data_IF_456734870443
#
_entry.id   IF_456734870443
#
_cell.length_a   1.000
_cell.length_b   1.000
_cell.length_c   1.000
_cell.angle_alpha   90.00
_cell.angle_beta   90.00
_cell.angle_gamma   90.00
#
_symmetry.space_group_name_H-M   'P 1'
#
loop_
_entity.id
_entity.type
_entity.pdbx_description
1 polymer ?
#
# COMPACT_ATOMS: atom_id res chain seq x y z
N UNK A 1 -24.36 26.95 -54.22
CA UNK A 1 -23.26 27.01 -54.10
C UNK A 1 -22.78 25.64 -53.91
N UNK A 2 -21.05 25.84 -54.74
CA UNK A 2 -20.25 24.39 -54.47
C UNK A 2 -19.28 24.67 -54.08
N UNK A 3 -18.63 23.35 -53.45
CA UNK A 3 -17.29 23.33 -53.24
C UNK A 3 -16.90 22.02 -52.10
N UNK A 4 -16.44 20.43 -53.33
CA UNK A 4 -15.80 19.79 -52.43
C UNK A 4 -14.08 20.05 -52.66
N UNK A 5 -13.62 19.71 -51.90
CA UNK A 5 -11.96 19.32 -52.02
C UNK A 5 -12.20 17.57 -51.96
N UNK A 6 -10.74 17.20 -52.71
CA UNK A 6 -10.35 16.23 -52.93
C UNK A 6 -9.09 16.10 -52.60
N UNK A 7 -8.40 14.78 -52.02
CA UNK A 7 -6.83 14.45 -51.85
C UNK A 7 -5.96 15.09 -52.71
N UNK A 8 -4.69 14.86 -53.04
CA UNK A 8 -4.44 13.09 -53.21
C UNK A 8 -3.68 12.63 -52.32
N UNK A 9 -3.43 11.16 -52.46
CA UNK A 9 -2.71 10.32 -51.63
C UNK A 9 -1.22 10.48 -52.41
N UNK A 10 0.14 10.15 -51.69
CA UNK A 10 1.13 10.03 -52.20
C UNK A 10 1.67 8.64 -51.97
N UNK A 11 2.29 7.80 -52.86
CA UNK A 11 3.34 6.75 -53.49
C UNK A 11 4.23 6.33 -52.79
N UNK A 12 4.57 4.82 -51.79
CA UNK A 12 6.06 4.54 -51.87
C UNK A 12 6.44 3.54 -53.02
N UNK A 13 7.75 3.75 -52.76
CA UNK A 13 8.25 2.98 -53.82
C UNK A 13 10.02 2.00 -52.58
N UNK A 14 9.91 0.97 -52.67
CA UNK A 14 10.26 -0.30 -53.01
C UNK A 14 11.93 -0.33 -52.66
N UNK A 15 12.04 -1.46 -51.86
CA UNK A 15 13.49 -1.89 -51.94
C UNK A 15 14.11 -2.39 -53.05
N UNK A 16 15.12 -2.62 -53.64
CA UNK A 16 15.97 -3.48 -54.54
C UNK A 16 17.60 -3.07 -54.55
N UNK A 17 17.72 -4.47 -54.45
CA UNK A 17 19.25 -5.22 -54.17
C UNK A 17 19.47 -5.11 -55.76
N UNK A 18 20.98 -5.04 -56.03
CA UNK A 18 21.69 -5.25 -57.37
C UNK A 18 23.11 -5.61 -57.26
N UNK A 19 23.88 -6.47 -57.52
CA UNK A 19 25.05 -6.97 -56.93
C UNK A 19 25.75 -7.78 -57.94
N UNK A 20 26.45 -7.24 -59.23
CA UNK A 20 27.24 -7.82 -59.97
C UNK A 20 28.33 -6.79 -60.36
N UNK A 21 29.74 -6.99 -60.12
CA UNK A 21 30.80 -8.35 -60.21
C UNK A 21 31.31 -8.48 -61.06
N UNK A 22 32.65 -7.90 -60.94
CA UNK A 22 34.01 -8.06 -61.72
C UNK A 22 35.90 -7.48 -60.93
N UNK A 23 36.48 -8.73 -61.38
CA UNK A 23 37.67 -8.62 -60.42
C UNK A 23 38.82 -8.29 -61.57
N UNK A 24 40.20 -8.09 -60.65
CA UNK A 24 41.02 -7.45 -61.35
C UNK A 24 42.34 -8.28 -62.78
N UNK A 25 43.20 -7.74 -63.22
CA UNK A 25 44.74 -7.37 -62.31
C UNK A 25 45.07 -5.79 -61.92
N UNK A 26 46.59 -5.71 -62.02
CA UNK A 26 47.27 -6.31 -61.00
C UNK A 26 48.82 -5.45 -60.52
N UNK A 27 49.28 -5.34 -59.63
CA UNK A 27 49.98 -4.69 -59.17
C UNK A 27 50.15 -3.97 -57.90
N UNK A 28 51.01 -4.01 -56.60
CA UNK A 28 52.38 -3.90 -56.57
C UNK A 28 53.08 -2.30 -56.62
N UNK A 29 53.70 -1.83 -55.92
CA UNK A 29 53.52 -1.77 -54.08
C UNK A 29 53.59 -0.86 -52.85
N UNK A 30 53.80 -0.26 -52.40
CA UNK A 30 54.60 -1.46 -50.92
C UNK A 30 54.09 -1.45 -49.61
N UNK A 31 55.23 -1.20 -48.78
CA UNK A 31 55.00 -0.75 -47.06
C UNK A 31 53.61 -1.10 -45.96
N UNK A 32 54.30 -2.05 -45.75
CA UNK A 32 53.73 -2.81 -44.38
C UNK A 32 54.06 -1.65 -43.29
N UNK A 33 53.44 -1.80 -41.87
CA UNK A 33 53.33 -3.26 -41.28
C UNK A 33 52.14 -3.58 -40.46
N UNK A 34 52.27 -4.68 -39.93
CA UNK A 34 50.97 -5.03 -39.24
C UNK A 34 50.58 -4.55 -37.86
N UNK A 35 49.40 -4.06 -37.50
CA UNK A 35 48.57 -3.71 -36.25
C UNK A 35 47.30 -3.98 -35.80
N UNK A 36 46.73 -4.77 -35.07
CA UNK A 36 45.45 -5.60 -35.00
C UNK A 36 44.44 -4.29 -34.44
N UNK A 37 43.36 -4.47 -35.13
CA UNK A 37 42.34 -3.24 -34.70
C UNK A 37 41.35 -4.05 -34.15
N UNK A 38 42.03 -4.70 -32.89
CA UNK A 38 41.08 -6.02 -31.88
C UNK A 38 41.00 -5.82 -30.64
N UNK A 39 40.93 -4.34 -30.18
CA UNK A 39 41.46 -4.04 -28.68
C UNK A 39 40.54 -3.21 -27.97
N UNK A 40 39.54 -2.11 -28.71
CA UNK A 40 38.91 -0.91 -28.00
C UNK A 40 37.87 -1.46 -27.33
N UNK A 41 37.47 -2.61 -27.61
CA UNK A 41 35.85 -2.41 -26.89
C UNK A 41 36.03 -2.99 -25.18
N UNK A 42 36.93 -3.75 -24.69
CA UNK A 42 37.00 -3.93 -23.46
C UNK A 42 36.91 -3.16 -22.87
N UNK A 43 38.28 -2.04 -21.73
CA UNK A 43 38.06 -1.28 -21.40
C UNK A 43 36.93 -0.13 -20.93
N UNK A 44 36.41 -0.07 -22.36
CA UNK A 44 34.75 0.67 -22.11
C UNK A 44 33.84 -0.04 -21.06
N UNK A 45 33.37 -1.38 -21.49
CA UNK A 45 32.81 -2.31 -21.00
C UNK A 45 33.19 -2.71 -19.18
N UNK A 46 34.30 -2.48 -18.86
CA UNK A 46 34.90 -2.46 -17.60
C UNK A 46 34.50 -1.16 -16.73
N UNK A 47 34.69 0.09 -17.11
CA UNK A 47 34.23 1.51 -16.72
C UNK A 47 32.46 1.45 -16.94
N UNK A 48 31.55 0.80 -17.46
CA UNK A 48 30.34 0.94 -16.95
C UNK A 48 29.86 -0.35 -16.03
N UNK A 49 30.81 -1.21 -16.00
CA UNK A 49 30.94 -1.99 -14.50
C UNK A 49 30.95 -1.72 -13.21
N UNK A 50 32.13 -0.38 -13.22
CA UNK A 50 32.36 0.59 -12.64
C UNK A 50 31.00 0.84 -11.76
N UNK A 51 30.81 1.74 -12.28
CA UNK A 51 29.06 2.26 -12.09
C UNK A 51 27.78 2.54 -11.78
N UNK A 52 28.09 0.95 -11.62
CA UNK A 52 26.95 -0.38 -11.02
C UNK A 52 27.02 -0.74 -9.78
N UNK A 53 28.12 -0.48 -9.35
CA UNK A 53 28.59 -0.67 -8.04
C UNK A 53 28.11 0.57 -6.87
N UNK A 54 27.38 1.65 -7.15
CA UNK A 54 26.65 1.88 -5.87
C UNK A 54 27.00 1.06 -4.79
N UNK A 55 27.42 1.42 -3.54
CA UNK A 55 27.16 0.57 -2.26
C UNK A 55 25.36 1.02 -2.31
N UNK A 56 24.68 0.84 -2.09
CA UNK A 56 23.26 0.26 -1.43
C UNK A 56 23.60 0.32 -0.08
N UNK A 57 24.51 1.22 0.61
CA UNK A 57 24.32 1.43 1.78
C UNK A 57 22.76 1.38 2.51
N UNK A 58 22.33 0.04 2.61
CA UNK A 58 21.34 -0.61 3.43
C UNK A 58 21.14 0.56 4.53
N UNK A 59 21.29 1.45 5.14
CA UNK A 59 20.94 2.15 6.06
C UNK A 59 20.48 1.61 7.12
N UNK A 60 20.57 0.82 7.66
CA UNK A 60 20.65 0.52 9.67
C UNK A 60 21.18 0.84 10.31
N UNK A 61 20.98 2.80 9.82
CA UNK A 61 20.95 3.54 10.80
C UNK A 61 20.12 3.42 11.63
N UNK A 62 19.74 4.12 12.83
CA UNK A 62 18.63 3.85 13.96
C UNK A 62 17.28 4.75 13.76
N UNK A 63 16.78 4.36 12.85
CA UNK A 63 16.16 5.37 12.31
C UNK A 63 14.68 5.52 13.31
N UNK A 64 13.98 6.24 13.37
CA UNK A 64 12.77 5.66 14.72
C UNK A 64 12.14 5.27 14.42
N UNK A 65 11.77 4.12 14.48
CA UNK A 65 10.52 3.66 14.06
C UNK A 65 9.05 4.14 14.77
N UNK A 66 8.64 4.86 14.42
CA UNK A 66 7.20 5.26 15.12
C UNK A 66 6.02 4.15 14.95
N UNK A 67 5.10 4.48 15.97
CA UNK A 67 3.81 3.32 16.16
C UNK A 67 2.36 4.26 16.12
N UNK A 68 1.53 4.20 15.79
CA UNK A 68 0.16 5.42 15.67
C UNK A 68 -0.70 4.16 15.49
N UNK A 69 -1.88 4.21 16.56
CA UNK A 69 -3.50 4.35 15.94
C UNK A 69 -4.43 5.46 16.00
N UNK A 70 -5.21 5.34 15.16
CA UNK A 70 -6.20 6.10 15.21
C UNK A 70 -7.25 5.29 13.84
N UNK A 71 -8.69 6.26 13.81
CA UNK A 71 -9.81 5.64 13.37
C UNK A 71 -9.96 6.90 12.19
N UNK A 72 -10.42 7.04 11.14
CA UNK A 72 -10.63 8.24 10.02
C UNK A 72 -12.41 7.03 9.70
N UNK A 73 -13.37 8.52 9.48
CA UNK A 73 -14.89 8.38 9.11
C UNK A 73 -14.52 8.78 7.85
N UNK A 74 -15.37 8.52 6.77
CA UNK A 74 -15.30 8.47 5.49
C UNK A 74 -17.26 8.77 5.61
N UNK A 75 -17.68 10.07 5.27
CA UNK A 75 -19.04 10.05 5.89
C UNK A 75 -19.71 10.87 4.51
N UNK A 76 -20.07 10.38 3.63
CA UNK A 76 -20.69 10.45 1.81
C UNK A 76 -21.95 10.43 2.28
N UNK A 77 -22.98 10.78 3.24
CA UNK A 77 -24.19 11.25 3.85
C UNK A 77 -24.38 11.77 4.90
N UNK A 78 -25.42 12.67 5.13
CA UNK A 78 -26.38 13.51 5.83
C UNK A 78 -25.79 15.07 5.59
N UNK A 79 -26.02 16.10 6.25
CA UNK A 79 -25.95 17.69 5.82
C UNK A 79 -24.47 18.35 5.71
N UNK A 80 -23.43 17.40 6.34
CA UNK A 80 -22.41 17.27 6.25
C UNK A 80 -21.51 16.71 6.01
N UNK A 81 -21.06 16.26 4.85
CA UNK A 81 -20.23 14.99 4.40
C UNK A 81 -18.77 15.41 4.34
N UNK A 82 -18.07 14.52 4.21
CA UNK A 82 -16.48 14.82 4.52
C UNK A 82 -16.10 14.17 3.27
N UNK A 83 -16.56 13.29 2.38
CA UNK A 83 -16.31 12.39 1.55
C UNK A 83 -17.24 13.06 0.44
N UNK A 84 -16.48 13.53 -0.57
CA UNK A 84 -17.51 14.05 -2.20
C UNK A 84 -17.13 13.71 -3.46
N UNK A 85 -18.50 13.42 -3.75
CA UNK A 85 -18.15 12.86 -5.42
C UNK A 85 -17.55 13.95 -6.15
N UNK A 86 -16.49 13.97 -6.60
CA UNK A 86 -16.07 14.48 -8.00
C UNK A 86 -16.15 14.25 -9.20
N UNK A 87 -15.83 13.22 -9.64
CA UNK A 87 -16.15 12.42 -11.00
C UNK A 87 -16.80 10.97 -10.98
N UNK A 88 -17.30 10.75 -12.27
CA UNK A 88 -17.70 8.93 -12.22
C UNK A 88 -17.17 8.67 -14.05
N UNK A 89 -17.20 7.69 -14.12
CA UNK A 89 -17.04 7.27 -15.73
C UNK A 89 -18.62 7.29 -15.97
N UNK A 90 -18.75 6.41 -18.05
CA UNK A 90 -20.17 6.19 -17.96
C UNK A 90 -20.33 5.07 -17.46
N UNK A 91 -19.71 4.15 -16.99
CA UNK A 91 -20.18 2.55 -16.79
C UNK A 91 -19.85 2.75 -15.54
N UNK A 92 -20.20 3.72 -14.37
CA UNK A 92 -19.96 3.65 -12.93
C UNK A 92 -21.16 3.03 -12.26
N UNK A 93 -22.13 3.82 -12.58
CA UNK A 93 -23.63 3.59 -11.88
C UNK A 93 -24.23 2.10 -12.94
N UNK A 94 -23.60 1.51 -13.80
CA UNK A 94 -23.55 -0.08 -13.99
C UNK A 94 -23.14 -0.92 -13.59
N UNK A 95 -21.56 -0.34 -13.29
CA UNK A 95 -20.39 -1.20 -12.39
C UNK A 95 -20.92 -2.05 -11.32
N UNK A 96 -20.79 -2.94 -10.77
CA UNK A 96 -20.93 -3.92 -9.62
C UNK A 96 -19.61 -3.15 -8.69
N UNK A 97 -18.86 -2.90 -9.06
CA UNK A 97 -17.82 -1.98 -8.04
C UNK A 97 -17.77 -0.94 -8.15
N UNK A 98 -18.67 -0.04 -8.36
CA UNK A 98 -18.28 1.33 -9.05
C UNK A 98 -17.21 1.98 -9.93
N UNK A 99 -17.06 1.46 -10.63
CA UNK A 99 -15.70 1.40 -11.05
C UNK A 99 -16.12 2.91 -12.21
N UNK A 100 -14.31 3.52 -11.68
CA UNK A 100 -14.09 4.94 -12.32
C UNK A 100 -15.19 6.02 -11.51
N UNK A 101 -15.66 5.48 -10.44
CA UNK A 101 -15.69 6.65 -9.69
C UNK A 101 -14.60 7.17 -8.98
N UNK A 102 -14.63 8.54 -8.38
CA UNK A 102 -13.45 9.44 -7.85
C UNK A 102 -14.23 10.10 -6.88
N UNK A 103 -13.87 10.41 -5.43
CA UNK A 103 -14.09 11.04 -4.32
C UNK A 103 -12.66 11.78 -4.06
N UNK A 104 -13.38 13.48 -3.34
CA UNK A 104 -12.48 13.59 -2.61
C UNK A 104 -12.69 13.58 -0.72
N UNK A 105 -11.48 13.67 -0.14
CA UNK A 105 -11.69 13.51 0.93
C UNK A 105 -11.16 14.36 1.99
N UNK A 106 -12.01 15.32 3.27
CA UNK A 106 -11.14 15.85 4.43
C UNK A 106 -12.12 14.63 5.64
N UNK A 107 -11.36 13.60 5.48
CA UNK A 107 -12.35 12.94 6.79
C UNK A 107 -11.65 13.46 8.05
N UNK A 108 -12.13 13.42 9.47
CA UNK A 108 -12.03 13.56 10.67
C UNK A 108 -11.16 12.49 11.35
N UNK A 109 -9.63 12.18 11.96
CA UNK A 109 -9.20 11.55 12.48
C UNK A 109 -9.33 11.64 14.01
N UNK A 110 -9.31 10.17 14.53
CA UNK A 110 -9.76 10.19 16.15
C UNK A 110 -9.08 9.32 16.65
N UNK A 111 -8.57 9.09 17.97
CA UNK A 111 -8.04 7.87 19.05
C UNK A 111 -9.12 6.72 19.05
N UNK A 112 -10.39 6.75 18.97
CA UNK A 112 -11.43 5.73 18.96
C UNK A 112 -12.37 5.82 17.84
N UNK A 113 -13.24 5.17 17.61
CA UNK A 113 -14.39 4.80 17.06
C UNK A 113 -15.32 5.77 17.33
N UNK A 114 -15.70 6.30 18.09
CA UNK A 114 -16.72 7.03 17.98
C UNK A 114 -16.90 8.58 18.06
N UNK A 115 -16.69 9.23 16.63
CA UNK A 115 -16.51 10.54 16.18
C UNK A 115 -17.27 11.80 17.43
N UNK A 116 -17.81 11.33 18.44
CA UNK A 116 -18.46 12.08 19.11
C UNK A 116 -17.82 12.07 20.44
N UNK A 117 -17.45 11.26 20.83
CA UNK A 117 -16.58 11.49 22.17
C UNK A 117 -15.23 11.14 22.09
N UNK A 118 -14.60 10.52 21.10
CA UNK A 118 -13.05 10.29 20.92
C UNK A 118 -12.15 11.82 20.86
N UNK A 119 -11.11 11.74 21.02
CA UNK A 119 -10.01 12.44 20.98
C UNK A 119 -10.04 12.69 19.27
N UNK A 120 -9.88 14.16 18.87
CA UNK A 120 -9.44 14.54 17.40
C UNK A 120 -7.84 14.61 17.40
N UNK A 121 -7.71 13.81 16.33
CA UNK A 121 -6.43 13.98 15.94
C UNK A 121 -5.31 14.45 14.61
N UNK A 122 -6.35 15.28 14.01
CA UNK A 122 -6.34 15.70 13.09
C UNK A 122 -7.45 15.14 11.78
N UNK A 123 -7.07 15.28 10.30
CA UNK A 123 -7.70 15.06 9.21
C UNK A 123 -6.70 13.82 8.15
N UNK A 124 -7.45 13.12 7.40
CA UNK A 124 -7.29 12.44 6.24
C UNK A 124 -7.79 12.86 5.08
N UNK A 125 -6.80 13.56 4.20
CA UNK A 125 -6.97 14.45 3.41
C UNK A 125 -6.12 14.01 1.73
N UNK A 126 -7.32 14.13 1.01
CA UNK A 126 -6.97 13.58 -0.85
C UNK A 126 -8.37 13.05 -1.06
N UNK A 127 -7.61 11.65 -1.49
CA UNK A 127 -8.74 11.11 -3.06
C UNK A 127 -8.63 9.43 -2.80
N UNK A 128 -9.75 9.09 -3.38
CA UNK A 128 -9.93 7.59 -3.64
C UNK A 128 -10.51 7.25 -5.13
N UNK A 129 -10.21 6.20 -5.61
CA UNK A 129 -10.99 5.81 -7.14
C UNK A 129 -11.78 4.30 -7.46
N UNK A 130 -12.18 4.43 -7.32
CA UNK A 130 -12.71 2.97 -7.47
C UNK A 130 -11.88 2.12 -8.69
N UNK A 131 -11.26 1.57 -8.65
CA UNK A 131 -9.96 1.00 -9.40
C UNK A 131 -10.43 -0.29 -9.95
N UNK A 132 -10.82 -0.99 -8.92
CA UNK A 132 -11.20 -2.47 -9.28
C UNK A 132 -12.29 -2.51 -10.31
N UNK A 133 -11.99 -3.72 -11.30
CA UNK A 133 -13.35 -4.17 -12.48
C UNK A 133 -14.25 -5.03 -11.67
N UNK A 134 -12.98 -5.80 -10.98
CA UNK A 134 -13.63 -7.61 -10.54
C UNK A 134 -13.95 -7.75 -9.46
N UNK A 135 -13.71 -6.30 -8.20
CA UNK A 135 -14.21 -6.68 -6.76
C UNK A 135 -13.75 -5.05 -6.49
N UNK A 136 -14.68 -4.82 -5.23
CA UNK A 136 -14.86 -3.47 -4.56
C UNK A 136 -13.09 -2.61 -4.27
N UNK A 137 -12.27 -2.52 -5.13
CA UNK A 137 -10.88 -2.10 -4.68
C UNK A 137 -11.06 -0.45 -5.03
N UNK A 138 -10.27 0.33 -4.00
CA UNK A 138 -10.31 1.57 -4.31
C UNK A 138 -8.61 1.76 -4.16
N UNK A 139 -8.16 2.97 -5.26
CA UNK A 139 -6.89 3.65 -5.19
C UNK A 139 -7.12 4.92 -4.19
N UNK A 140 -6.36 4.03 -3.39
CA UNK A 140 -6.21 5.67 -2.23
C UNK A 140 -5.16 6.07 -2.33
N UNK A 141 -5.22 7.54 -2.33
CA UNK A 141 -4.23 8.41 -2.00
C UNK A 141 -4.32 9.91 -1.29
N UNK A 142 -3.82 9.76 0.14
CA UNK A 142 -3.97 10.84 0.93
C UNK A 142 -3.30 11.11 1.82
N UNK A 143 -3.05 12.39 2.90
CA UNK A 143 -2.35 12.50 3.84
C UNK A 143 -3.02 12.41 5.06
N UNK A 144 -2.60 11.69 5.82
CA UNK A 144 -3.07 12.07 7.15
C UNK A 144 -2.48 13.52 8.20
N UNK A 145 -3.22 14.54 8.63
CA UNK A 145 -2.76 15.91 8.48
C UNK A 145 -2.79 16.05 10.22
N UNK A 146 -2.11 15.46 11.03
CA UNK A 146 -2.19 15.49 12.57
C UNK A 146 -2.25 17.45 13.34
N UNK A 147 -3.64 17.99 13.89
CA UNK A 147 -3.51 18.72 14.24
C UNK A 147 -3.37 18.94 16.11
N UNK A 148 -3.27 17.93 16.35
CA UNK A 148 -3.38 17.36 17.77
C UNK A 148 -1.96 17.09 18.08
N UNK A 149 -2.02 16.70 19.74
CA UNK A 149 -0.98 16.17 20.60
C UNK A 149 0.35 15.88 19.81
N UNK A 150 1.04 15.11 20.40
CA UNK A 150 2.41 14.97 19.99
C UNK A 150 3.01 15.02 18.07
N UNK A 151 2.22 15.08 17.18
CA UNK A 151 2.47 15.41 15.99
C UNK A 151 1.80 16.25 14.99
N UNK A 152 1.07 17.17 15.98
CA UNK A 152 0.44 18.20 15.47
C UNK A 152 1.34 19.42 14.44
N UNK A 153 1.22 19.64 13.48
CA UNK A 153 1.60 20.36 12.08
C UNK A 153 2.87 19.48 11.22
N UNK A 154 2.48 18.18 11.51
CA UNK A 154 3.22 17.18 10.89
C UNK A 154 2.06 16.01 10.07
N UNK A 155 2.58 15.19 8.99
CA UNK A 155 1.73 14.68 8.19
C UNK A 155 2.53 13.76 7.83
N UNK A 156 1.80 12.24 7.42
CA UNK A 156 2.08 11.36 6.75
C UNK A 156 1.60 10.76 5.31
N UNK A 157 1.75 10.89 4.54
CA UNK A 157 1.84 10.59 3.03
C UNK A 157 1.34 8.95 2.89
N UNK A 158 -0.04 8.51 2.45
CA UNK A 158 -0.44 7.24 2.54
C UNK A 158 -1.20 6.87 0.47
N UNK A 159 -0.18 6.58 -0.16
CA UNK A 159 -0.90 5.62 -1.29
C UNK A 159 -1.04 4.19 -1.42
N UNK A 160 -1.97 3.56 -1.73
CA UNK A 160 -2.20 1.72 -2.53
C UNK A 160 -3.47 1.44 -2.51
N UNK A 161 -3.82 0.20 -2.78
CA UNK A 161 -5.04 -0.07 -3.43
C UNK A 161 -5.72 -0.92 -2.17
N UNK A 162 -6.66 -0.61 -1.83
CA UNK A 162 -7.43 -0.72 -0.27
C UNK A 162 -9.03 -1.74 -1.31
N UNK A 163 -8.76 -2.88 -1.24
CA UNK A 163 -10.21 -3.97 -1.39
C UNK A 163 -10.74 -3.58 -0.47
N UNK A 164 -12.05 -3.18 -0.14
CA UNK A 164 -12.58 -2.77 1.12
C UNK A 164 -12.87 -3.97 2.06
N UNK A 165 -13.54 -5.15 1.32
CA UNK A 165 -13.88 -6.81 1.97
C UNK A 165 -12.59 -7.38 2.76
N UNK A 166 -11.57 -6.63 2.01
CA UNK A 166 -10.11 -7.40 3.16
C UNK A 166 -10.01 -7.11 4.43
N UNK A 167 -9.94 -8.66 5.06
CA UNK A 167 -9.74 -8.32 6.70
C UNK A 167 -8.60 -7.53 7.52
N UNK A 168 -7.93 -7.38 6.15
CA UNK A 168 -6.39 -6.51 6.84
C UNK A 168 -6.01 -5.74 5.62
N UNK A 169 -5.85 -4.32 5.25
CA UNK A 169 -5.30 -4.13 3.96
C UNK A 169 -4.15 -3.26 4.06
N UNK A 170 -2.70 -3.43 3.46
CA UNK A 170 -1.92 -2.49 3.66
C UNK A 170 -1.55 -1.32 2.32
N UNK A 171 -1.45 -0.24 2.88
CA UNK A 171 -1.01 0.68 2.10
C UNK A 171 0.22 1.52 2.48
N UNK A 172 1.12 1.71 1.28
CA UNK A 172 2.71 2.36 1.63
C UNK A 172 2.23 3.62 2.34
N UNK A 173 3.06 3.87 2.97
CA UNK A 173 3.34 5.08 3.52
C UNK A 173 4.90 5.51 2.79
N UNK A 174 4.25 6.56 2.04
CA UNK A 174 5.55 6.96 0.86
C UNK A 174 5.80 8.20 0.81
N UNK A 175 5.55 8.45 2.07
CA UNK A 175 6.57 10.12 2.59
C UNK A 175 5.68 11.11 3.71
N UNK A 176 6.19 11.61 4.28
CA UNK A 176 5.75 12.11 5.77
C UNK A 176 6.57 13.62 5.73
N UNK A 177 6.09 14.59 6.62
CA UNK A 177 6.22 16.01 6.86
C UNK A 177 6.70 16.37 8.30
N UNK A 178 6.84 17.65 9.09
CA UNK A 178 7.40 17.39 10.30
C UNK A 178 8.27 16.93 10.52
N UNK A 179 7.58 16.11 11.86
CA UNK A 179 8.50 14.70 12.37
C UNK A 179 8.22 13.89 11.82
N UNK A 180 7.28 13.55 10.83
CA UNK A 180 7.49 12.34 9.48
C UNK A 180 8.62 12.56 8.62
N UNK A 181 9.39 13.59 8.47
CA UNK A 181 10.53 13.87 7.58
C UNK A 181 10.97 12.71 6.87
N UNK A 182 11.01 12.46 5.80
CA UNK A 182 11.61 10.91 5.07
C UNK A 182 11.03 9.99 5.31
N UNK A 183 10.00 10.18 6.32
CA UNK A 183 9.20 8.70 6.53
C UNK A 183 8.60 7.70 5.53
N UNK A 184 9.17 5.95 5.76
CA UNK A 184 8.81 5.08 5.09
C UNK A 184 7.93 4.23 5.85
N UNK A 185 7.25 3.04 4.91
CA UNK A 185 7.04 2.10 5.92
C UNK A 185 5.16 1.98 4.99
N UNK A 186 4.54 1.64 5.99
CA UNK A 186 3.34 0.94 5.70
C UNK A 186 1.80 1.45 6.85
N UNK A 187 0.98 1.16 6.25
CA UNK A 187 -0.70 0.99 7.23
C UNK A 187 -1.32 -0.22 6.91
N UNK A 188 -1.42 -0.62 7.76
CA UNK A 188 -2.61 -1.58 8.05
C UNK A 188 -3.67 -1.59 8.00
N UNK A 189 -4.74 -1.00 7.52
CA UNK A 189 -6.35 -0.85 7.44
C UNK A 189 -7.00 -1.92 7.92
N UNK A 190 -8.07 -2.16 8.74
CA UNK A 190 -9.57 -2.83 9.06
C UNK A 190 -10.50 -1.66 9.48
N UNK A 191 -11.80 -2.19 7.99
CA UNK A 191 -13.48 -1.84 8.19
C UNK A 191 -14.12 -2.71 9.52
N UNK A 192 -14.25 -1.20 10.65
CA UNK A 192 -14.76 -1.09 12.05
C UNK A 192 -16.09 -1.40 11.51
N UNK A 193 -16.84 -0.42 10.44
CA UNK A 193 -17.99 -0.09 10.06
C UNK A 193 -17.67 0.55 8.51
N UNK A 194 -19.08 -0.16 8.15
CA UNK A 194 -20.06 -0.12 6.55
C UNK A 194 -21.09 0.04 6.51
N UNK A 195 -21.74 1.15 6.01
CA UNK A 195 -23.25 1.27 5.66
C UNK A 195 -22.66 0.86 4.21
N UNK A 196 -23.61 -0.40 3.58
CA UNK A 196 -23.23 0.05 2.27
C UNK A 196 -25.09 0.21 1.40
N UNK A 197 -25.78 1.23 2.26
CA UNK A 197 -26.21 2.13 1.67
C UNK A 197 -26.14 3.53 0.93
N UNK A 198 -25.13 4.07 2.25
CA UNK A 198 -25.12 5.46 2.01
C UNK A 198 -23.33 5.53 1.66
N UNK A 199 -22.58 4.43 2.07
CA UNK A 199 -21.15 4.39 1.90
C UNK A 199 -20.10 4.73 3.30
N UNK A 200 -21.07 5.19 4.00
CA UNK A 200 -20.64 5.78 5.26
C UNK A 200 -19.81 4.72 5.74
N UNK A 201 -18.21 5.07 6.54
CA UNK A 201 -17.28 4.02 7.23
C UNK A 201 -16.61 4.65 8.14
N UNK A 202 -16.17 3.86 8.97
CA UNK A 202 -15.42 4.27 9.96
C UNK A 202 -13.93 2.52 9.77
N UNK A 203 -12.88 2.98 9.71
CA UNK A 203 -11.96 2.71 9.20
C UNK A 203 -10.92 2.54 10.26
N UNK A 204 -10.10 1.85 11.21
CA UNK A 204 -8.88 1.50 12.16
C UNK A 204 -7.81 1.22 11.82
N UNK A 205 -6.66 2.08 11.95
CA UNK A 205 -5.36 1.86 11.86
C UNK A 205 -4.91 0.44 12.64
N UNK A 206 -4.69 -0.66 12.42
CA UNK A 206 -4.34 -2.23 13.44
C UNK A 206 -3.03 -2.57 13.41
N UNK A 207 -2.78 -3.75 14.07
CA UNK A 207 -1.88 -4.36 14.02
C UNK A 207 -1.71 -5.78 13.62
N UNK A 208 -0.70 -6.82 12.78
CA UNK A 208 -1.39 -7.87 13.17
C UNK A 208 -1.31 -8.63 14.69
N UNK A 209 -2.28 -9.77 14.73
CA UNK A 209 -2.17 -10.50 16.22
C UNK A 209 -3.49 -10.87 16.65
N UNK A 210 -4.85 -10.29 16.01
CA UNK A 210 -6.12 -10.91 16.08
C UNK A 210 -6.13 -11.98 16.08
N UNK A 211 -5.67 -12.94 15.14
CA UNK A 211 -6.00 -14.32 14.41
C UNK A 211 -5.41 -15.34 15.60
N UNK A 212 -6.73 -15.98 16.36
CA UNK A 212 -6.39 -16.83 17.05
C UNK A 212 -6.94 -18.40 16.33
N UNK A 213 -6.04 -19.16 15.39
CA UNK A 213 -6.48 -20.09 14.48
C UNK A 213 -7.22 -21.60 15.83
N UNK A 214 -8.03 -21.90 15.63
CA UNK A 214 -8.58 -22.98 16.74
C UNK A 214 -7.70 -24.00 16.72
N UNK A 215 -7.11 -24.33 17.98
CA UNK A 215 -6.26 -25.92 18.07
C UNK A 215 -6.85 -26.90 18.22
N UNK A 216 -6.24 -28.14 17.54
CA UNK A 216 -7.01 -29.74 17.46
C UNK A 216 -6.22 -29.62 18.86
N UNK A 217 -7.20 -30.51 19.41
CA UNK A 217 -6.97 -31.19 21.36
C UNK A 217 -5.85 -32.43 20.68
N UNK A 218 -4.48 -32.45 20.54
CA UNK A 218 -3.46 -33.66 20.81
C UNK A 218 -3.46 -33.42 22.43
N UNK A 219 -4.26 -35.05 22.67
CA UNK A 219 -3.83 -34.99 23.92
C UNK A 219 -2.95 -36.49 23.95
N UNK A 220 -2.42 -36.20 25.20
CA UNK A 220 -1.45 -37.40 26.08
C UNK A 220 -1.21 -36.92 27.76
N UNK A 221 -1.25 -37.65 28.57
CA UNK A 221 -0.86 -37.03 30.00
C UNK A 221 -1.41 -38.35 30.98
N UNK A 222 -1.36 -39.35 31.52
CA UNK A 222 -2.13 -39.86 32.49
C UNK A 222 -1.64 -39.65 33.84
N UNK A 223 -2.28 -39.58 35.42
CA UNK A 223 -1.93 -39.86 36.34
C UNK A 223 -3.27 -40.33 37.39
N UNK A 224 -2.19 -40.86 38.82
CA UNK A 224 -3.38 -41.43 39.71
C UNK A 224 -3.50 -40.54 40.87
N UNK A 225 -4.54 -41.07 41.61
CA UNK A 225 -4.96 -41.91 42.04
C UNK A 225 -4.41 -42.67 43.72
N UNK A 226 -5.14 -43.08 44.48
CA UNK A 226 -6.13 -42.55 44.90
C UNK A 226 -5.78 -41.43 45.83
N UNK A 227 -6.77 -41.15 47.89
CA UNK A 227 -7.71 -41.85 48.02
C UNK A 227 -8.25 -40.96 49.09
N UNK A 228 -9.65 -41.29 48.93
CA UNK A 228 -10.75 -40.94 50.38
C UNK A 228 -10.86 -40.50 51.24
N UNK A 229 -11.40 -39.32 51.54
CA UNK A 229 -12.38 -39.30 52.64
C UNK A 229 -13.88 -38.98 52.44
N UNK A 230 -14.36 -39.19 53.79
CA UNK A 230 -16.15 -37.93 53.38
C UNK A 230 -16.65 -38.30 54.54
N UNK A 231 -17.95 -37.51 55.21
CA UNK A 231 -17.97 -35.99 54.70
C UNK A 231 -18.89 -35.37 55.81
N UNK A 232 -19.20 -33.97 56.06
CA UNK A 232 -20.62 -33.27 56.26
C UNK A 232 -20.41 -31.58 55.67
N UNK A 233 -21.57 -31.27 54.63
CA UNK A 233 -22.21 -30.34 53.99
C UNK A 233 -22.06 -28.91 54.94
N UNK A 234 -22.28 -27.83 54.07
CA UNK A 234 -22.92 -26.52 53.98
C UNK A 234 -23.26 -26.64 52.19
N UNK A 235 -23.77 -25.22 52.65
CA UNK A 235 -24.81 -24.68 51.07
C UNK A 235 -23.92 -23.81 50.51
N UNK A 236 -24.37 -22.90 49.03
CA UNK A 236 -23.83 -21.81 48.41
C UNK A 236 -22.37 -21.97 47.54
N UNK A 237 -22.52 -21.56 46.10
CA UNK A 237 -22.12 -20.87 45.33
C UNK A 237 -21.20 -22.02 44.66
N UNK A 238 -20.90 -22.62 43.14
CA UNK A 238 -19.83 -22.58 42.44
C UNK A 238 -18.55 -21.39 42.41
N UNK A 239 -17.24 -21.55 42.68
CA UNK A 239 -16.44 -20.74 42.82
C UNK A 239 -15.71 -20.38 41.60
N UNK A 240 -14.52 -19.28 41.57
CA UNK A 240 -13.66 -18.90 41.00
C UNK A 240 -12.99 -19.44 40.49
N UNK A 241 -11.52 -19.42 39.03
CA UNK A 241 -10.48 -18.80 39.57
C UNK A 241 -10.43 -17.47 39.31
N UNK A 242 -9.27 -16.54 39.70
CA UNK A 242 -8.62 -16.87 40.31
C UNK A 242 -6.98 -16.76 39.45
N UNK A 243 -6.94 -16.33 38.62
CA UNK A 243 -5.83 -16.03 38.18
C UNK A 243 -5.54 -14.33 37.44
N UNK A 244 -4.37 -14.17 37.72
CA UNK A 244 -3.52 -12.97 37.86
C UNK A 244 -2.85 -12.97 36.43
N UNK A 245 -3.59 -12.18 35.79
CA UNK A 245 -3.30 -12.23 34.29
C UNK A 245 -3.83 -11.02 33.44
N UNK A 246 -2.78 -10.09 34.17
CA UNK A 246 -2.66 -8.48 33.58
C UNK A 246 -1.81 -8.31 32.36
N UNK A 247 -2.09 -8.75 31.15
CA UNK A 247 -1.29 -8.83 29.80
C UNK A 247 -1.00 -7.93 29.30
N UNK A 248 0.16 -7.60 29.00
CA UNK A 248 1.02 -6.00 28.34
C UNK A 248 1.11 -6.66 27.32
N UNK A 249 1.18 -5.60 26.79
CA UNK A 249 2.04 -5.65 24.79
C UNK A 249 0.55 -6.16 23.95
N UNK A 250 0.44 -6.37 22.70
CA UNK A 250 1.34 -5.40 21.89
C UNK A 250 0.52 -4.05 20.74
N UNK A 251 1.27 -3.23 20.35
CA UNK A 251 0.56 -2.14 20.08
C UNK A 251 0.25 -2.18 18.25
N UNK A 252 -0.81 -1.10 17.92
CA UNK A 252 -1.11 -1.02 16.96
C UNK A 252 -0.91 0.15 15.83
N UNK A 253 -0.65 -0.14 14.22
CA UNK A 253 1.17 0.61 13.75
C UNK A 253 0.25 1.01 12.35
N UNK A 254 0.35 2.20 12.11
CA UNK A 254 1.02 2.69 11.12
C UNK A 254 2.65 2.93 11.31
N UNK A 255 3.43 1.93 10.47
CA UNK A 255 4.93 1.54 10.71
C UNK A 255 5.64 3.46 9.71
N UNK A 256 6.04 4.07 10.45
CA UNK A 256 7.06 4.86 9.88
C UNK A 256 8.17 4.53 10.44
N UNK A 257 9.23 4.38 9.66
CA UNK A 257 10.76 4.42 9.65
C UNK A 257 10.89 5.63 9.28
N UNK A 258 11.56 6.68 10.30
CA UNK A 258 12.26 8.21 10.22
C UNK A 258 13.48 7.86 10.05
#
# INVERSE_FOLDING_TARGET
MARRTRAPYIVTPQLGLGYIGRHPPAGSSNDTPMAAAAAAAVPLLLLLAAAAASPASAAAGGGKQTHIKLYWHDVLSGPNPTAVQVARAAVTNTSKTSFGLVVVIDDPLTEGPDLNSSTPLGRAQGTYVAAGRDEVALLVNMNFVFQGGRYNGSTVAIMGRNAVFDAVREMAVVGGTGVFRMARGYAQARTHTLDLKTGDAIVETRPRGADRRPGLPGGSGRLRGDARTRPRGADRRPGLPGGSGRLRGDASLVRCRI
#
